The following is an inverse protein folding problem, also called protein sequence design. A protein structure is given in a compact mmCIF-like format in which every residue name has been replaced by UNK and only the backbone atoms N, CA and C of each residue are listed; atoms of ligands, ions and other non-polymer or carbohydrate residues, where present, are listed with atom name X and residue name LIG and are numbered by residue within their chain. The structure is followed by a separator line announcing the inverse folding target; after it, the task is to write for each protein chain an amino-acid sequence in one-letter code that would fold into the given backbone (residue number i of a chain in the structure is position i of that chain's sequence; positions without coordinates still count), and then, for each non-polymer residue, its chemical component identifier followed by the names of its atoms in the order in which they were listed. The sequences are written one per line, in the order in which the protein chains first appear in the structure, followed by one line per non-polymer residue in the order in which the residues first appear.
data_IF_854979822190
#
_entry.id   IF_854979822190
#
_cell.length_a   1.000
_cell.length_b   1.000
_cell.length_c   1.000
_cell.angle_alpha   90.00
_cell.angle_beta   90.00
_cell.angle_gamma   90.00
#
_symmetry.space_group_name_H-M   'P 1'
#
loop_
_entity.id
_entity.type
_entity.pdbx_description
1 polymer ?
#
# COMPACT_ATOMS: atom_id res chain seq x y z
N UNK A 1 20.54 2.07 3.07
CA UNK A 1 21.38 2.57 4.21
C UNK A 1 22.44 1.98 3.82
N UNK A 2 23.70 2.65 3.40
CA UNK A 2 24.88 2.27 2.73
C UNK A 2 24.64 2.41 1.40
N UNK A 3 26.14 1.75 0.62
CA UNK A 3 26.36 2.59 -0.68
C UNK A 3 25.76 1.51 -1.54
N UNK A 4 25.29 0.46 -1.19
CA UNK A 4 24.75 -0.63 -1.76
C UNK A 4 22.83 -0.91 -1.52
N UNK A 5 22.78 -1.24 -2.95
CA UNK A 5 20.66 -1.97 -2.29
C UNK A 5 20.86 -3.23 -1.68
N UNK A 6 19.46 -3.41 -0.40
CA UNK A 6 19.85 -4.00 0.06
C UNK A 6 18.08 -4.65 -0.05
N UNK A 7 17.98 -5.83 -0.07
CA UNK A 7 16.83 -6.85 -0.94
C UNK A 7 16.16 -7.04 0.86
N UNK A 8 15.01 -8.03 0.54
CA UNK A 8 14.11 -8.40 1.54
C UNK A 8 12.91 -9.25 0.55
N UNK A 9 13.11 -9.85 0.56
CA UNK A 9 12.00 -10.94 0.11
C UNK A 9 10.41 -10.36 0.65
N UNK A 10 9.34 -10.88 -0.07
CA UNK A 10 7.92 -10.75 0.07
C UNK A 10 7.33 -11.02 -1.15
N UNK A 11 5.93 -10.81 -1.00
CA UNK A 11 5.24 -11.63 -1.69
C UNK A 11 3.80 -10.78 -2.52
N UNK A 12 3.71 -10.30 -3.55
CA UNK A 12 2.71 -9.84 -4.03
C UNK A 12 1.21 -10.49 -4.08
N UNK A 13 0.67 -10.68 -3.29
CA UNK A 13 0.01 -11.72 -2.48
C UNK A 13 -1.79 -11.90 -3.03
N UNK A 14 -1.87 -12.41 -4.05
CA UNK A 14 -3.05 -12.61 -4.65
C UNK A 14 -4.18 -13.26 -3.94
N UNK A 15 -5.38 -12.59 -3.74
CA UNK A 15 -5.92 -13.46 -2.62
C UNK A 15 -6.95 -14.63 -3.44
N UNK A 16 -6.89 -15.80 -3.18
CA UNK A 16 -7.62 -17.04 -3.56
C UNK A 16 -8.01 -17.89 -2.58
N UNK A 17 -8.95 -18.80 -2.03
CA UNK A 17 -9.30 -19.63 -1.04
C UNK A 17 -8.13 -20.24 -0.52
N UNK A 18 -7.30 -21.24 -1.23
CA UNK A 18 -5.81 -21.79 -1.39
C UNK A 18 -4.62 -20.70 -0.45
N UNK A 19 -4.79 -19.62 -0.79
CA UNK A 19 -3.66 -18.83 -0.25
C UNK A 19 -3.98 -18.22 0.63
N UNK A 20 -5.45 -17.58 1.24
CA UNK A 20 -5.74 -17.06 2.41
C UNK A 20 -5.39 -18.65 3.12
N UNK A 21 -6.26 -19.38 3.01
CA UNK A 21 -6.00 -20.76 4.18
C UNK A 21 -4.49 -20.94 4.46
N UNK A 22 -3.56 -20.90 3.27
CA UNK A 22 -1.97 -21.47 3.82
C UNK A 22 -1.34 -20.21 4.64
N UNK A 23 -2.00 -18.61 3.91
CA UNK A 23 -1.52 -17.63 4.87
C UNK A 23 -1.89 -17.16 5.87
N UNK A 24 -3.24 -18.12 6.38
CA UNK A 24 -3.52 -18.39 7.93
C UNK A 24 -2.90 -19.08 8.91
N UNK A 25 -2.43 -20.25 8.06
CA UNK A 25 -2.08 -21.55 8.70
C UNK A 25 -0.45 -21.60 9.15
N UNK A 26 0.16 -20.42 7.83
CA UNK A 26 1.58 -19.89 7.70
C UNK A 26 1.82 -18.31 7.84
N UNK A 27 1.84 -18.19 8.88
CA UNK A 27 1.63 -16.30 9.03
C UNK A 27 2.89 -15.57 8.37
N UNK A 28 4.02 -16.35 8.51
CA UNK A 28 5.42 -15.66 8.38
C UNK A 28 5.69 -15.88 7.09
N UNK A 29 4.46 -16.76 5.75
CA UNK A 29 5.34 -17.20 5.02
C UNK A 29 5.31 -16.49 3.58
N UNK A 30 4.71 -15.21 3.41
CA UNK A 30 4.16 -14.26 2.81
C UNK A 30 4.54 -12.86 2.87
N UNK A 31 4.75 -12.71 4.03
CA UNK A 31 5.03 -11.11 4.74
C UNK A 31 6.25 -10.80 4.04
N UNK A 32 6.35 -9.20 4.74
CA UNK A 32 8.09 -8.62 3.98
C UNK A 32 9.17 -9.37 4.79
N UNK A 33 9.77 -9.41 4.35
CA UNK A 33 11.22 -10.04 5.37
C UNK A 33 10.53 -11.27 6.35
N UNK A 34 10.58 -10.41 7.89
CA UNK A 34 10.73 -10.98 9.22
C UNK A 34 9.68 -9.84 9.80
N UNK A 35 9.24 -9.18 8.92
CA UNK A 35 8.13 -8.39 9.62
C UNK A 35 6.47 -8.87 9.48
N UNK A 36 5.77 -8.37 9.80
CA UNK A 36 4.06 -8.47 10.01
C UNK A 36 3.35 -8.15 8.98
N UNK A 37 3.96 -7.49 7.72
CA UNK A 37 3.33 -6.72 6.74
C UNK A 37 2.81 -8.05 5.52
N UNK A 38 1.80 -7.82 5.04
CA UNK A 38 1.58 -8.64 3.75
C UNK A 38 0.91 -7.60 2.78
N UNK A 39 1.67 -7.66 1.31
CA UNK A 39 1.06 -7.11 0.25
C UNK A 39 0.14 -7.94 -0.15
N UNK A 40 -1.20 -7.08 -0.37
CA UNK A 40 -2.34 -7.72 -1.04
C UNK A 40 -2.62 -7.07 -2.65
N UNK A 41 -2.10 -7.54 -3.04
CA UNK A 41 -3.28 -7.18 -5.03
C UNK A 41 -4.58 -7.45 -5.08
N UNK A 42 -5.37 -6.85 -5.81
CA UNK A 42 -6.43 -6.84 -5.37
C UNK A 42 -6.69 -6.99 -7.37
N UNK A 43 -7.49 -8.18 -7.65
CA UNK A 43 -8.15 -8.44 -9.17
C UNK A 43 -8.77 -6.67 -9.82
N UNK A 44 -8.16 -6.76 -10.72
CA UNK A 44 -9.07 -5.58 -11.73
C UNK A 44 -10.39 -5.63 -11.88
N UNK A 45 -10.81 -7.29 -12.13
CA UNK A 45 -12.12 -7.58 -12.44
C UNK A 45 -13.18 -7.43 -11.49
N UNK A 46 -12.64 -7.86 -10.64
CA UNK A 46 -13.71 -7.92 -9.13
C UNK A 46 -12.92 -8.37 -7.59
N UNK A 47 -13.67 -7.23 -6.61
CA UNK A 47 -13.57 -7.37 -5.44
C UNK A 47 -14.12 -8.33 -4.61
N UNK A 48 -13.90 -9.32 -3.79
CA UNK A 48 -14.73 -10.64 -3.03
C UNK A 48 -15.48 -9.89 -2.53
N UNK A 49 -16.73 -10.19 -2.17
CA UNK A 49 -17.76 -9.66 -1.07
C UNK A 49 -17.38 -9.69 0.50
N UNK A 50 -16.63 -10.97 0.53
CA UNK A 50 -15.92 -11.34 2.13
C UNK A 50 -14.51 -10.60 2.21
N UNK A 51 -14.44 -10.09 1.23
CA UNK A 51 -12.83 -9.51 1.53
C UNK A 51 -12.44 -8.98 2.74
N UNK A 52 -13.23 -7.59 3.20
CA UNK A 52 -13.45 -7.40 4.73
C UNK A 52 -13.11 -8.60 5.86
N UNK A 53 -13.35 -9.35 5.90
CA UNK A 53 -13.82 -10.48 6.85
C UNK A 53 -12.33 -10.83 6.37
N UNK A 54 -11.69 -11.30 5.34
CA UNK A 54 -10.42 -11.77 5.41
C UNK A 54 -9.46 -10.91 5.86
N UNK A 55 -9.30 -9.87 5.60
CA UNK A 55 -8.71 -8.68 6.03
C UNK A 55 -8.93 -8.65 7.86
N UNK A 56 -10.11 -9.30 8.30
CA UNK A 56 -10.29 -9.27 9.93
C UNK A 56 -9.51 -10.64 10.19
N UNK A 57 -9.52 -11.26 9.48
CA UNK A 57 -9.01 -12.30 9.82
C UNK A 57 -7.36 -12.62 10.10
N UNK A 58 -7.00 -12.21 8.88
CA UNK A 58 -5.58 -11.51 8.77
C UNK A 58 -5.06 -10.50 10.10
N UNK A 59 -5.52 -9.62 10.10
CA UNK A 59 -5.20 -8.62 11.27
C UNK A 59 -5.57 -9.77 12.56
N UNK A 60 -6.12 -10.43 12.79
CA UNK A 60 -6.38 -11.50 14.17
C UNK A 60 -5.26 -12.24 14.50
N UNK A 61 -5.02 -12.88 13.46
CA UNK A 61 -3.52 -13.38 13.13
C UNK A 61 -2.07 -12.65 13.30
N UNK A 62 -2.49 -11.30 13.55
CA UNK A 62 -1.59 -10.65 13.69
C UNK A 62 -0.45 -9.85 12.39
N UNK A 63 -1.15 -10.31 11.11
CA UNK A 63 -1.04 -9.48 9.87
C UNK A 63 -1.06 -8.70 9.47
N UNK A 64 -0.30 -7.60 9.21
CA UNK A 64 -1.12 -6.64 8.72
C UNK A 64 -0.93 -6.32 7.01
N UNK A 65 -2.72 -6.65 6.49
CA UNK A 65 -2.48 -6.36 4.90
C UNK A 65 -1.82 -5.31 4.39
N UNK A 66 -1.76 -4.82 3.63
CA UNK A 66 -1.11 -3.43 3.14
C UNK A 66 -1.96 -3.82 1.50
N UNK A 67 -2.97 -2.72 1.14
CA UNK A 67 -3.46 -3.00 0.05
C UNK A 67 -2.22 -2.37 -0.93
N UNK A 68 -2.35 -3.34 -2.19
CA UNK A 68 -1.36 -2.69 -3.48
C UNK A 68 -2.12 -1.52 -4.26
N UNK A 69 -1.68 -0.79 -4.20
CA UNK A 69 -2.17 0.09 -5.82
C UNK A 69 -3.19 0.44 -5.81
N UNK A 70 -4.50 0.52 -4.61
CA UNK A 70 -6.08 0.69 -5.10
C UNK A 70 -6.00 1.86 -5.97
N UNK A 71 -5.37 3.00 -6.11
CA UNK A 71 -5.69 3.88 -7.32
C UNK A 71 -5.72 3.22 -8.49
N UNK A 72 -5.19 2.32 -9.17
CA UNK A 72 -5.02 1.93 -10.44
C UNK A 72 -6.38 0.69 -10.71
N UNK A 73 -6.57 0.39 -9.59
CA UNK A 73 -7.58 -0.46 -9.71
C UNK A 73 -9.16 0.13 -9.85
N UNK A 74 -10.34 -0.18 -11.33
CA UNK A 74 -11.34 0.43 -11.64
C UNK A 74 -11.91 0.10 -10.39
N UNK A 75 -12.08 -0.54 -10.30
CA UNK A 75 -13.41 -0.51 -9.15
C UNK A 75 -13.26 0.40 -7.52
N UNK A 76 -12.25 0.18 -7.15
CA UNK A 76 -11.60 1.28 -6.21
C UNK A 76 -11.59 2.67 -6.46
N UNK A 77 -10.95 2.81 -7.93
CA UNK A 77 -11.57 4.21 -8.07
C UNK A 77 -12.88 4.68 -8.02
N UNK A 78 -14.09 3.80 -8.59
CA UNK A 78 -15.37 4.05 -8.31
C UNK A 78 -15.87 4.46 -7.02
N UNK A 79 -15.43 3.26 -6.09
CA UNK A 79 -15.85 3.04 -4.72
C UNK A 79 -14.72 3.20 -3.84
N UNK A 80 -14.11 4.42 -3.76
CA UNK A 80 -12.70 4.53 -3.15
C UNK A 80 -13.16 5.09 -1.68
N UNK A 81 -14.11 4.91 -0.94
CA UNK A 81 -14.80 4.72 0.21
C UNK A 81 -14.78 3.81 1.01
N UNK A 82 -14.26 2.04 0.30
CA UNK A 82 -14.09 0.64 0.18
C UNK A 82 -12.16 1.05 0.90
N UNK A 83 -11.62 1.68 0.26
CA UNK A 83 -10.22 1.95 0.70
C UNK A 83 -9.97 2.52 2.17
N UNK A 84 -11.17 3.29 2.67
CA UNK A 84 -10.90 3.88 4.01
C UNK A 84 -11.64 3.18 4.84
N UNK A 85 -12.32 2.13 4.58
CA UNK A 85 -13.06 1.14 5.74
C UNK A 85 -12.45 0.58 6.12
N UNK A 86 -11.10 -0.24 4.90
CA UNK A 86 -9.89 -0.94 5.30
C UNK A 86 -9.13 -0.15 5.91
N UNK A 87 -8.67 0.82 5.92
CA UNK A 87 -7.30 1.29 6.48
C UNK A 87 -8.25 1.57 7.87
N UNK A 88 -9.61 2.07 8.24
CA UNK A 88 -10.28 2.24 9.78
C UNK A 88 -10.29 0.53 10.42
N UNK A 89 -10.48 -0.72 9.35
CA UNK A 89 -9.88 -2.00 9.72
C UNK A 89 -8.92 -2.48 10.39
N UNK A 90 -7.85 -1.53 9.97
CA UNK A 90 -6.75 -2.05 10.24
C UNK A 90 -5.75 -2.34 9.29
N UNK A 91 -6.01 -2.28 7.78
CA UNK A 91 -5.09 -2.41 6.73
C UNK A 91 -4.33 -0.82 6.38
N UNK A 92 -2.87 -1.34 5.72
CA UNK A 92 -2.34 -0.48 5.80
C UNK A 92 -2.53 -0.22 3.88
N UNK A 93 -2.36 0.92 3.43
CA UNK A 93 -2.29 1.49 2.02
C UNK A 93 -1.12 1.84 1.08
N UNK A 94 -0.51 0.74 0.02
CA UNK A 94 0.18 1.50 -0.43
C UNK A 94 -0.23 2.20 -1.93
N UNK A 95 0.60 3.36 -2.22
CA UNK A 95 0.01 4.18 -4.08
C UNK A 95 1.40 4.18 -4.72
N UNK A 96 1.39 3.78 -5.48
CA UNK A 96 2.73 3.91 -6.42
C UNK A 96 2.73 5.16 -6.81
N UNK A 97 3.79 5.26 -7.05
CA UNK A 97 4.79 6.85 -6.99
C UNK A 97 4.81 7.23 -8.28
N UNK A 98 4.88 6.43 -9.36
CA UNK A 98 4.48 7.06 -10.96
C UNK A 98 2.88 7.39 -10.81
N UNK A 99 1.98 6.72 -10.08
CA UNK A 99 0.50 7.70 -10.18
C UNK A 99 0.48 9.05 -10.01
N UNK A 100 1.21 9.15 -8.51
CA UNK A 100 1.39 10.57 -8.18
C UNK A 100 1.81 11.36 -8.93
N UNK A 101 2.58 11.06 -10.21
CA UNK A 101 3.28 12.11 -10.86
C UNK A 101 2.15 12.42 -12.10
N UNK A 102 1.28 11.20 -12.46
CA UNK A 102 0.68 11.41 -13.49
C UNK A 102 0.75 10.36 -14.65
N UNK A 103 1.89 9.36 -14.85
CA UNK A 103 2.47 8.95 -15.09
C UNK A 103 1.26 7.30 -16.00
N UNK A 104 0.54 7.30 -15.45
CA UNK A 104 -0.95 6.36 -15.41
C UNK A 104 -2.19 6.87 -15.41
N UNK A 105 -2.11 8.75 -16.10
CA UNK A 105 -2.73 8.89 -16.45
C UNK A 105 -4.02 9.40 -15.53
N UNK A 106 -4.77 10.47 -16.02
CA UNK A 106 -5.23 11.39 -14.82
C UNK A 106 -6.31 10.66 -13.90
N UNK A 107 -7.33 9.55 -14.71
CA UNK A 107 -7.61 9.25 -13.90
C UNK A 107 -7.39 8.39 -12.18
N UNK A 108 -5.77 7.60 -12.32
CA UNK A 108 -5.23 7.39 -11.25
C UNK A 108 -4.50 8.48 -10.81
N UNK A 109 -4.51 9.31 -10.98
CA UNK A 109 -3.81 10.13 -10.31
C UNK A 109 -4.44 11.00 -9.76
N UNK A 110 -5.95 11.30 -10.07
CA UNK A 110 -7.16 11.92 -8.96
C UNK A 110 -8.00 10.32 -8.09
N UNK A 111 -7.82 9.74 -7.95
CA UNK A 111 -7.67 8.90 -6.91
C UNK A 111 -6.49 8.53 -6.23
N UNK A 112 -5.27 8.61 -6.39
CA UNK A 112 -3.99 8.59 -5.88
C UNK A 112 -4.00 10.02 -4.48
N UNK A 113 -4.15 11.38 -5.27
CA UNK A 113 -5.00 12.03 -4.42
C UNK A 113 -6.05 12.55 -3.71
N UNK A 114 -6.88 11.80 -4.13
CA UNK A 114 -8.04 11.37 -3.07
C UNK A 114 -7.86 10.72 -2.62
N UNK A 115 -7.12 9.53 -1.99
CA UNK A 115 -6.63 8.73 -0.69
C UNK A 115 -5.79 9.35 0.23
N UNK A 116 -5.12 10.39 -0.76
CA UNK A 116 -3.77 10.95 0.30
C UNK A 116 -4.60 12.32 0.80
N UNK A 117 -5.30 13.19 0.26
CA UNK A 117 -6.61 14.19 0.79
C UNK A 117 -6.91 13.63 2.29
N UNK A 118 -7.49 12.58 1.99
CA UNK A 118 -8.18 12.10 3.13
C UNK A 118 -7.37 11.40 4.33
N UNK A 119 -6.03 11.00 4.33
CA UNK A 119 -5.51 10.47 4.90
C UNK A 119 -5.37 9.10 5.28
N UNK A 120 -5.28 8.35 4.31
CA UNK A 120 -5.31 7.09 3.98
C UNK A 120 -4.33 5.86 3.17
N UNK A 121 -3.66 6.89 2.79
CA UNK A 121 -2.32 6.48 2.25
C UNK A 121 -1.34 6.24 2.93
N UNK A 122 -0.32 5.07 3.38
CA UNK A 122 0.79 4.62 4.53
C UNK A 122 1.80 4.46 3.97
N UNK A 123 2.22 3.97 2.45
CA UNK A 123 3.41 4.00 1.87
C UNK A 123 2.94 4.60 0.35
N UNK A 124 4.41 5.38 -0.07
CA UNK A 124 4.74 5.05 -1.69
C UNK A 124 5.40 4.27 -1.92
N UNK A 125 5.30 3.21 -2.84
CA UNK A 125 6.34 2.79 -3.50
C UNK A 125 6.55 2.75 -5.30
N UNK A 126 7.34 2.15 -5.85
CA UNK A 126 7.56 2.33 -7.37
C UNK A 126 7.10 1.07 -7.81
N UNK A 127 6.66 0.30 -7.51
CA UNK A 127 6.36 -0.77 -8.28
C UNK A 127 7.17 -1.07 -9.52
N UNK A 128 8.20 -1.09 -9.51
CA UNK A 128 9.18 -1.16 -10.65
C UNK A 128 9.14 -2.08 -11.30
N UNK A 129 9.47 -2.30 -12.57
CA UNK A 129 9.44 -3.55 -13.21
C UNK A 129 10.63 -4.09 -14.44
N UNK A 130 11.12 -2.78 -14.40
CA UNK A 130 12.00 -2.63 -15.70
C UNK A 130 12.55 -1.02 -15.96
N UNK A 131 13.80 -0.94 -16.98
CA UNK A 131 14.59 -0.06 -16.69
C UNK A 131 13.38 1.59 -17.64
N UNK A 132 13.05 1.19 -18.10
CA UNK A 132 12.25 2.34 -19.71
C UNK A 132 10.73 2.41 -19.14
N UNK A 133 9.91 1.34 -19.09
CA UNK A 133 8.50 2.05 -18.75
C UNK A 133 7.84 1.90 -17.41
N UNK A 134 8.24 1.08 -16.46
CA UNK A 134 8.33 1.52 -14.86
C UNK A 134 9.45 1.09 -13.78
N UNK A 135 10.51 2.14 -14.12
CA UNK A 135 11.93 1.92 -13.66
C UNK A 135 10.82 2.31 -12.12
N UNK A 136 12.29 2.26 -11.43
CA UNK A 136 11.91 2.13 -9.54
C UNK A 136 12.15 3.51 -9.32
N UNK A 137 11.61 4.78 -9.53
CA UNK A 137 11.96 6.21 -9.85
C UNK A 137 10.81 6.54 -8.33
N UNK A 138 11.37 7.16 -7.05
CA UNK A 138 10.69 7.70 -6.31
C UNK A 138 11.29 9.12 -6.11
N UNK A 139 11.85 9.80 -6.44
CA UNK A 139 12.03 11.31 -6.05
C UNK A 139 11.06 12.55 -6.42
N UNK A 140 10.62 12.33 -8.26
CA UNK A 140 9.31 12.72 -8.39
C UNK A 140 8.27 12.67 -7.54
N UNK A 141 8.03 11.49 -7.32
CA UNK A 141 6.68 11.42 -6.20
C UNK A 141 6.71 12.19 -4.90
N UNK A 142 8.33 11.70 -4.38
CA UNK A 142 8.58 12.46 -2.77
C UNK A 142 8.53 14.05 -3.39
N UNK A 143 9.17 14.53 -4.22
CA UNK A 143 8.73 16.13 -4.52
C UNK A 143 7.61 16.51 -4.64
N UNK A 144 6.83 15.94 -5.07
CA UNK A 144 5.42 16.47 -5.12
C UNK A 144 4.38 16.05 -4.16
N UNK A 145 4.51 15.12 -3.03
CA UNK A 145 3.77 15.03 -1.76
C UNK A 145 4.66 15.80 -1.08
N UNK A 146 5.88 16.21 -1.04
CA UNK A 146 6.29 17.48 -0.23
C UNK A 146 5.97 19.17 -0.46
N UNK A 147 5.58 19.09 -1.82
CA UNK A 147 5.06 20.50 -2.40
C UNK A 147 3.56 20.14 -2.05
N UNK A 148 2.67 19.59 -1.76
CA UNK A 148 1.08 19.57 -2.02
C UNK A 148 0.74 19.03 -0.89
N UNK A 149 1.66 18.60 -0.29
CA UNK A 149 0.90 18.39 1.37
C UNK A 149 2.02 18.26 2.55
N UNK A 150 3.22 18.03 2.38
CA UNK A 150 4.28 18.67 3.52
C UNK A 150 5.70 17.64 3.03
N UNK A 151 6.58 18.23 3.59
CA UNK A 151 7.99 16.99 3.61
C UNK A 151 8.10 16.13 4.74
N UNK A 152 7.36 16.44 5.90
CA UNK A 152 7.28 15.26 7.09
C UNK A 152 6.21 14.61 6.12
N UNK A 153 5.25 14.29 5.73
CA UNK A 153 4.47 13.56 5.06
C UNK A 153 5.36 12.86 4.21
N UNK A 154 6.27 13.63 3.47
CA UNK A 154 6.79 12.85 2.07
C UNK A 154 7.66 11.84 2.61
N UNK A 155 8.33 12.44 3.72
CA UNK A 155 9.35 11.59 4.01
C UNK A 155 8.81 10.07 5.32
N UNK A 156 7.73 10.49 5.65
CA UNK A 156 6.69 9.68 6.21
C UNK A 156 6.69 8.31 5.13
N UNK A 157 5.86 8.73 4.33
CA UNK A 157 5.83 7.56 3.15
C UNK A 157 6.46 7.16 2.02
N UNK A 158 7.62 7.91 2.11
CA UNK A 158 8.63 7.02 1.03
C UNK A 158 9.95 6.82 2.34
N UNK A 159 10.11 7.01 3.31
CA UNK A 159 11.58 6.62 4.02
C UNK A 159 10.99 5.92 5.22
N UNK A 160 10.26 6.43 6.50
CA UNK A 160 10.16 6.44 8.03
C UNK A 160 8.92 4.61 7.36
N UNK A 161 7.75 4.99 7.09
CA UNK A 161 6.80 3.67 7.34
C UNK A 161 7.59 2.66 6.63
N UNK A 162 8.15 2.71 5.47
CA UNK A 162 8.77 1.52 4.77
C UNK A 162 10.28 1.06 5.37
N UNK A 163 10.90 1.88 5.95
CA UNK A 163 11.97 1.65 7.10
C UNK A 163 11.69 1.05 8.25
N UNK A 164 10.71 0.97 8.81
CA UNK A 164 9.74 0.20 9.72
C UNK A 164 9.08 -0.56 9.39
N UNK A 165 8.57 -1.16 8.53
CA UNK A 165 8.18 -2.43 7.83
C UNK A 165 9.76 -3.57 7.84
N UNK A 166 10.47 -2.48 7.24
CA UNK A 166 11.75 -3.62 6.87
C UNK A 166 12.22 -4.41 8.36
N UNK A 167 12.24 -2.94 9.50
CA UNK A 167 12.77 -3.50 10.68
C UNK A 167 11.56 -4.17 11.61
N UNK A 168 10.57 -4.53 11.41
CA UNK A 168 9.42 -5.35 11.69
C UNK A 168 8.81 -4.20 12.91
N UNK A 169 8.87 -2.94 12.76
CA UNK A 169 8.60 -2.14 13.96
C UNK A 169 7.07 -1.49 13.69
N UNK A 170 6.69 -0.91 14.56
CA UNK A 170 5.03 0.04 14.43
C UNK A 170 5.23 1.14 13.33
N UNK A 171 4.07 1.68 12.78
CA UNK A 171 4.57 2.60 12.06
C UNK A 171 4.36 3.94 12.81
N UNK A 172 5.73 4.92 12.08
CA UNK A 172 5.60 5.78 12.94
C UNK A 172 4.86 7.11 12.50
N UNK A 173 3.71 6.70 11.26
CA UNK A 173 3.11 7.52 10.80
C UNK A 173 1.84 6.37 10.83
N UNK A 174 0.67 6.77 11.41
CA UNK A 174 -0.63 6.41 11.08
C UNK A 174 -1.52 7.40 10.23
N UNK A 175 -2.05 7.13 9.40
CA UNK A 175 -3.00 8.32 8.47
C UNK A 175 -4.35 7.88 9.52
N UNK A 176 -5.29 8.87 9.60
CA UNK A 176 -6.53 8.74 10.19
C UNK A 176 -7.71 9.20 9.48
N UNK A 177 -8.21 8.55 8.48
CA UNK A 177 -8.93 8.94 7.47
C UNK A 177 -10.21 9.46 7.81
N UNK A 178 -10.29 10.74 7.88
CA UNK A 178 -11.55 11.39 8.08
C UNK A 178 -13.11 10.80 7.11
N UNK A 179 -13.43 9.98 8.05
CA UNK A 179 -14.97 9.78 7.60
C UNK A 179 -15.82 10.99 7.47
N UNK A 180 -15.14 11.76 6.52
CA UNK A 180 -16.13 13.18 5.90
C UNK A 180 -17.33 12.54 5.13
N UNK A 181 -18.33 12.58 6.04
CA UNK A 181 -20.07 12.58 5.01
C UNK A 181 -19.82 13.79 4.43
#
# INVERSE_FOLDING_TARGET
VGDLPRLSLGCDFHLSYENITDALAHPDRYVIGTSRYLLVELSNYSVPPQISDTYAKFIATGITPIITHPERNPILQSEPEKVLRWVELGCAVQVTASAVTGAWGEAVRRSAEWLLKRDAVHFLASDGHDMKRRPPVMSGAREVIAKLFSADLADALVSKNPKAVILGQPLPYLPQPASKK
#
